data_IF_056863176236
#
_entry.id   IF_056863176236
#
_cell.length_a   1.000
_cell.length_b   1.000
_cell.length_c   1.000
_cell.angle_alpha   90.00
_cell.angle_beta   90.00
_cell.angle_gamma   90.00
#
_symmetry.space_group_name_H-M   'P 1'
#
loop_
_entity.id
_entity.type
_entity.pdbx_description
1 polymer ?
#
# COMPACT_ATOMS: atom_id res chain seq x y z
N UNK A 1 -4.29 10.71 16.81
CA UNK A 1 -5.30 10.79 16.35
C UNK A 1 -5.86 9.64 15.11
N UNK A 2 -6.97 8.86 15.27
CA UNK A 2 -7.36 7.85 14.87
C UNK A 2 -8.58 8.31 14.29
N UNK A 3 -8.52 7.78 12.97
CA UNK A 3 -9.83 8.02 11.46
C UNK A 3 -10.37 6.67 11.39
N UNK A 4 -11.72 6.55 11.67
CA UNK A 4 -11.88 5.30 10.95
C UNK A 4 -13.44 5.76 10.15
N UNK A 5 -13.22 5.02 9.16
CA UNK A 5 -14.53 4.79 8.36
C UNK A 5 -15.22 3.98 8.02
N UNK A 6 -16.78 4.17 8.67
CA UNK A 6 -17.95 3.42 8.67
C UNK A 6 -19.26 3.49 7.32
N UNK A 7 -20.09 2.41 7.66
CA UNK A 7 -20.98 2.68 6.79
C UNK A 7 -21.32 1.37 5.82
N UNK A 8 -22.47 0.90 5.27
CA UNK A 8 -23.16 0.14 4.85
C UNK A 8 -22.34 -0.85 3.89
N UNK A 9 -22.28 -2.45 3.69
CA UNK A 9 -21.54 -2.78 2.84
C UNK A 9 -22.01 -2.34 1.30
N UNK A 10 -21.05 -2.12 0.59
CA UNK A 10 -20.62 -1.36 -0.58
C UNK A 10 -21.02 -0.03 -0.98
N UNK A 11 -21.43 0.33 0.44
CA UNK A 11 -21.29 2.71 0.49
C UNK A 11 -19.57 3.10 -0.16
N UNK A 12 -18.92 2.54 -0.51
CA UNK A 12 -17.66 3.11 -1.14
C UNK A 12 -16.44 3.23 -0.17
N UNK A 13 -16.99 3.09 1.08
CA UNK A 13 -15.64 3.02 1.77
C UNK A 13 -13.92 2.78 1.89
N UNK A 14 -14.32 0.74 0.97
CA UNK A 14 -13.30 0.35 0.98
C UNK A 14 -12.07 1.17 -0.62
N UNK A 15 -13.83 1.66 -1.50
CA UNK A 15 -12.52 2.45 -2.91
C UNK A 15 -12.22 3.90 -2.14
N UNK A 16 -12.89 4.49 -1.55
CA UNK A 16 -12.09 5.78 -1.00
C UNK A 16 -10.93 5.15 -0.39
N UNK A 17 -10.33 4.46 0.88
CA UNK A 17 -9.80 4.51 1.29
C UNK A 17 -8.12 3.55 -0.08
N UNK A 18 -8.32 2.64 -0.63
CA UNK A 18 -7.68 2.24 -0.97
C UNK A 18 -7.68 2.55 -2.96
N UNK A 19 -9.04 2.94 -3.04
CA UNK A 19 -8.52 2.71 -4.90
C UNK A 19 -8.49 4.66 -4.71
N UNK A 20 -8.27 5.57 -3.82
CA UNK A 20 -8.47 6.77 -4.13
C UNK A 20 -7.14 7.70 -3.10
N UNK A 21 -7.85 7.28 -1.65
CA UNK A 21 -6.32 7.94 -0.99
C UNK A 21 -4.92 7.43 -0.89
N UNK A 22 -5.06 5.85 -0.77
CA UNK A 22 -3.89 5.32 -0.85
C UNK A 22 -3.24 5.22 -2.38
N UNK A 23 -3.87 5.54 -3.56
CA UNK A 23 -3.77 5.42 -4.60
C UNK A 23 -2.90 6.44 -4.79
N UNK A 24 -3.64 7.90 -4.45
CA UNK A 24 -3.10 8.89 -5.04
C UNK A 24 -2.08 9.36 -4.24
N UNK A 25 -1.64 8.34 -2.92
CA UNK A 25 -0.27 8.64 -2.21
C UNK A 25 0.84 7.81 -2.76
N UNK A 26 0.53 6.47 -3.53
CA UNK A 26 0.86 5.76 -3.68
C UNK A 26 1.41 6.50 -5.27
N UNK A 27 1.10 7.17 -6.09
CA UNK A 27 1.30 7.72 -7.17
C UNK A 27 1.69 8.79 -7.25
N UNK A 28 1.87 10.02 -6.01
CA UNK A 28 2.86 11.22 -5.66
C UNK A 28 3.87 10.26 -5.34
N UNK A 29 4.22 9.16 -4.69
CA UNK A 29 5.65 8.66 -4.16
C UNK A 29 5.96 8.31 -5.58
N UNK A 30 5.63 7.75 -6.43
CA UNK A 30 6.30 7.18 -7.79
C UNK A 30 6.76 8.48 -8.79
N UNK A 31 5.72 9.73 -8.93
CA UNK A 31 6.16 10.56 -9.30
C UNK A 31 7.60 11.20 -8.83
N UNK A 32 7.78 10.93 -7.53
CA UNK A 32 8.98 11.47 -6.57
C UNK A 32 10.46 10.81 -7.27
N UNK A 33 10.19 9.92 -7.58
CA UNK A 33 11.60 9.13 -8.19
C UNK A 33 11.94 9.43 -9.39
N UNK A 34 13.16 8.91 -9.70
CA UNK A 34 13.86 9.20 -11.12
C UNK A 34 13.08 8.88 -12.13
N UNK A 35 13.45 8.97 -13.38
CA UNK A 35 12.73 8.49 -14.69
C UNK A 35 13.08 7.06 -14.91
N UNK A 36 14.61 6.73 -14.40
CA UNK A 36 14.68 5.87 -14.80
C UNK A 36 14.06 4.83 -13.83
N UNK A 37 13.68 4.61 -12.57
CA UNK A 37 13.13 4.39 -12.07
C UNK A 37 11.49 4.23 -11.99
N UNK A 38 10.64 5.07 -12.43
CA UNK A 38 9.78 5.30 -12.87
C UNK A 38 9.60 4.62 -14.41
N UNK A 39 10.90 4.33 -15.30
CA UNK A 39 10.63 3.39 -16.32
C UNK A 39 10.32 1.64 -16.22
N UNK A 40 10.82 1.17 -15.27
CA UNK A 40 10.36 0.56 -14.33
C UNK A 40 9.23 -0.16 -13.15
N UNK A 41 8.62 0.83 -13.39
CA UNK A 41 7.48 0.75 -12.29
C UNK A 41 6.02 0.37 -13.34
N UNK A 42 5.42 -0.65 -12.80
CA UNK A 42 4.29 -0.68 -13.43
C UNK A 42 3.41 0.57 -13.69
N UNK A 43 3.06 0.62 -14.67
CA UNK A 43 1.92 2.42 -14.75
C UNK A 43 0.93 1.86 -14.21
N UNK A 44 0.34 2.22 -13.13
CA UNK A 44 -0.59 1.94 -12.50
C UNK A 44 -2.03 3.43 -13.07
N UNK A 45 -3.35 2.21 -13.03
CA UNK A 45 -4.08 3.59 -13.19
C UNK A 45 -4.88 4.70 -12.28
N UNK A 46 -4.40 5.95 -12.77
CA UNK A 46 -4.50 6.56 -12.58
C UNK A 46 -5.92 6.79 -11.47
N UNK A 47 -5.92 7.32 -9.88
CA UNK A 47 -7.00 7.50 -9.35
C UNK A 47 -7.84 8.25 -9.83
N UNK A 48 -9.52 8.13 -9.73
CA UNK A 48 -10.82 9.21 -9.95
C UNK A 48 -10.68 10.27 -8.53
N UNK A 49 -9.46 11.27 -8.89
CA UNK A 49 -9.65 12.25 -7.93
C UNK A 49 -9.01 13.52 -8.27
N UNK A 50 -9.66 14.40 -8.13
CA UNK A 50 -9.08 16.26 -8.99
C UNK A 50 -7.72 16.40 -7.80
N UNK A 51 -7.61 16.51 -6.69
CA UNK A 51 -6.67 17.03 -5.98
C UNK A 51 -7.35 16.30 -4.51
N UNK A 52 -5.76 16.43 -3.77
CA UNK A 52 -6.00 15.75 -2.58
C UNK A 52 -4.53 16.57 -1.73
N UNK A 53 -5.14 17.61 -0.96
CA UNK A 53 -4.04 18.74 -0.44
C UNK A 53 -3.01 17.88 0.73
N UNK A 54 -1.96 18.00 0.74
CA UNK A 54 -1.09 17.62 2.46
C UNK A 54 -1.12 16.28 2.38
N UNK A 55 -1.18 15.56 1.64
CA UNK A 55 -1.41 13.99 1.76
C UNK A 55 0.34 13.41 2.15
N UNK A 56 0.00 12.64 3.49
CA UNK A 56 1.46 11.76 3.36
C UNK A 56 1.55 10.83 2.64
N UNK A 57 2.69 9.98 2.80
CA UNK A 57 3.19 8.85 2.19
C UNK A 57 1.58 7.51 2.71
N UNK A 58 1.05 6.44 2.24
CA UNK A 58 0.15 5.85 3.03
C UNK A 58 1.02 4.62 2.69
N UNK A 59 0.91 3.99 3.74
CA UNK A 59 1.28 2.34 3.88
C UNK A 59 -0.04 1.90 4.09
N UNK A 60 -0.43 1.03 2.88
CA UNK A 60 -1.76 0.44 2.66
C UNK A 60 -1.59 -1.63 3.32
N UNK A 61 -2.38 -1.58 4.81
CA UNK A 61 -2.38 -3.02 5.18
C UNK A 61 -3.89 -3.64 5.04
N UNK A 62 -3.74 -4.50 4.45
CA UNK A 62 -5.16 -5.26 3.64
C UNK A 62 -4.82 -6.43 4.03
N UNK A 63 -5.97 -7.23 3.72
CA UNK A 63 -6.58 -8.40 4.55
C UNK A 63 -5.95 -9.61 3.08
N UNK A 64 -5.17 -9.06 1.96
CA UNK A 64 -4.94 -10.00 0.59
C UNK A 64 -4.08 -10.98 1.19
N UNK A 65 -4.25 -11.94 0.70
CA UNK A 65 -3.65 -12.81 1.02
C UNK A 65 -2.14 -12.94 0.84
N UNK A 66 -1.15 -13.15 1.62
CA UNK A 66 0.43 -13.66 1.68
C UNK A 66 0.78 -14.45 0.32
N UNK A 67 0.94 -13.69 -1.06
CA UNK A 67 1.63 -14.80 -2.22
C UNK A 67 3.20 -14.88 -1.73
N UNK A 68 3.30 -15.56 -0.32
CA UNK A 68 4.54 -16.45 -0.32
C UNK A 68 4.47 -17.75 -1.14
N UNK A 69 5.77 -18.40 -1.21
CA UNK A 69 5.80 -19.83 -1.61
C UNK A 69 5.51 -20.96 -0.18
N UNK A 70 5.67 -22.15 -0.72
CA UNK A 70 5.39 -23.06 0.05
C UNK A 70 6.43 -23.12 1.48
N UNK A 71 8.12 -22.23 0.97
CA UNK A 71 8.75 -22.22 2.04
C UNK A 71 8.53 -20.89 3.11
N UNK A 72 7.58 -20.28 2.82
CA UNK A 72 7.04 -18.71 3.49
C UNK A 72 6.77 -19.62 5.10
N UNK A 73 7.06 -19.09 5.64
CA UNK A 73 6.95 -19.16 7.23
C UNK A 73 6.71 -17.94 8.03
N UNK A 74 5.77 -17.93 9.27
CA UNK A 74 5.77 -16.66 9.91
C UNK A 74 6.80 -15.94 10.49
N UNK A 75 7.79 -16.63 11.01
CA UNK A 75 9.65 -16.58 11.66
C UNK A 75 10.13 -15.49 10.31
N UNK A 76 10.17 -15.75 9.02
CA UNK A 76 10.72 -15.21 7.85
C UNK A 76 10.34 -14.17 7.25
N UNK A 77 8.64 -13.94 7.34
CA UNK A 77 7.83 -13.13 6.56
C UNK A 77 8.11 -11.74 8.04
N UNK A 78 7.92 -12.31 9.15
CA UNK A 78 8.64 -11.46 10.52
C UNK A 78 9.76 -10.67 10.52
N UNK A 79 10.82 -11.40 9.73
CA UNK A 79 11.92 -11.16 10.32
C UNK A 79 12.98 -11.57 11.42
N UNK A 80 11.62 -13.07 12.06
CA UNK A 80 12.09 -12.93 13.52
C UNK A 80 13.59 -14.19 13.14
N UNK A 81 13.16 -14.77 12.14
CA UNK A 81 14.05 -15.97 11.59
C UNK A 81 15.53 -15.15 11.66
N UNK A 82 15.81 -14.10 10.61
CA UNK A 82 16.88 -13.70 10.48
C UNK A 82 17.84 -12.87 11.61
N UNK A 83 16.78 -12.30 12.57
CA UNK A 83 17.04 -12.20 13.61
C UNK A 83 17.96 -13.29 14.58
N UNK A 84 17.36 -14.52 15.23
CA UNK A 84 17.54 -15.69 15.70
C UNK A 84 18.61 -16.65 15.09
N UNK A 85 18.74 -16.37 13.91
CA UNK A 85 20.43 -17.31 13.16
C UNK A 85 21.56 -16.41 13.58
N UNK A 86 21.70 -15.21 13.54
CA UNK A 86 22.38 -14.25 14.12
C UNK A 86 23.22 -14.61 15.47
N UNK A 87 22.11 -14.97 16.21
CA UNK A 87 22.59 -15.30 17.60
C UNK A 87 23.60 -16.54 18.29
#
# INVERSE_FOLDING_TARGET
>A
MITVFTGRSGSGKSSLVFNTIAAESEQLLNESYSSYIQFHLNQQPKPKVKEIKNLPIAITISQKRFNGNSRSTVGRVSDIYASVRLL
#
